data_IF_265732402187
#
_entry.id   IF_265732402187
#
_cell.length_a   1.000
_cell.length_b   1.000
_cell.length_c   1.000
_cell.angle_alpha   90.00
_cell.angle_beta   90.00
_cell.angle_gamma   90.00
#
_symmetry.space_group_name_H-M   'P 1'
#
loop_
_entity.id
_entity.type
_entity.pdbx_description
1 polymer ?
#
# COMPACT_ATOMS: atom_id res chain seq x y z
N UNK A 1 -30.36 7.64 4.98
CA UNK A 1 -29.89 6.52 5.18
C UNK A 1 -28.61 6.69 5.07
N UNK A 2 -27.52 7.37 6.24
CA UNK A 2 -25.95 7.70 5.59
C UNK A 2 -25.45 6.43 4.82
N UNK A 3 -25.26 6.94 3.51
CA UNK A 3 -24.35 5.30 2.82
C UNK A 3 -22.54 5.99 3.47
N UNK A 4 -21.95 5.11 4.15
CA UNK A 4 -20.89 5.20 4.37
C UNK A 4 -20.19 5.08 2.83
N UNK A 5 -19.25 5.87 3.02
CA UNK A 5 -18.80 5.09 1.69
C UNK A 5 -17.34 4.01 1.10
N UNK A 6 -17.51 3.37 0.58
CA UNK A 6 -16.96 1.96 0.34
C UNK A 6 -15.31 2.46 -0.03
N UNK A 7 -14.84 1.06 1.29
CA UNK A 7 -13.69 1.02 1.37
C UNK A 7 -12.44 0.46 0.49
N UNK A 8 -11.29 0.54 -0.46
CA UNK A 8 -10.42 0.09 -1.30
C UNK A 8 -9.07 0.29 -0.73
N UNK A 9 -8.58 -1.10 -0.82
CA UNK A 9 -7.32 -1.17 0.02
C UNK A 9 -6.16 -1.44 -1.28
N UNK A 10 -5.18 -0.24 -0.88
CA UNK A 10 -4.39 -0.49 -1.65
C UNK A 10 -2.85 -1.35 -0.94
N UNK A 11 -2.59 -1.65 -2.43
CA UNK A 11 -1.59 -3.07 -2.04
C UNK A 11 -0.48 -3.02 -1.01
N UNK A 12 -0.51 -3.77 -0.38
CA UNK A 12 0.56 -4.27 0.80
C UNK A 12 1.13 -6.25 0.47
N UNK A 13 2.00 -6.57 -0.62
CA UNK A 13 2.11 -8.06 -0.44
C UNK A 13 1.91 -8.70 0.24
N UNK A 14 0.96 -9.78 0.21
CA UNK A 14 0.77 -10.96 1.36
C UNK A 14 0.30 -10.15 2.85
N UNK A 15 -0.18 -9.81 2.81
CA UNK A 15 -1.69 -9.57 4.17
C UNK A 15 -2.87 -9.56 3.67
N UNK A 16 -3.08 -9.78 2.16
CA UNK A 16 -3.94 -9.18 1.39
C UNK A 16 -4.94 -9.95 2.61
N UNK A 17 -5.03 -11.64 2.30
CA UNK A 17 -5.90 -12.40 2.78
C UNK A 17 -6.60 -11.87 4.09
N UNK A 18 -5.79 -11.62 5.29
CA UNK A 18 -6.67 -11.59 6.63
C UNK A 18 -7.07 -10.34 6.55
N UNK A 19 -6.33 -9.12 6.14
CA UNK A 19 -6.81 -7.66 6.05
C UNK A 19 -8.13 -7.43 5.37
N UNK A 20 -8.47 -8.73 4.40
CA UNK A 20 -9.55 -8.71 3.15
C UNK A 20 -10.28 -9.49 4.32
N UNK A 21 -10.27 -10.13 5.02
CA UNK A 21 -11.17 -10.75 5.64
C UNK A 21 -12.29 -9.86 6.37
N UNK A 22 -10.83 -9.48 7.45
CA UNK A 22 -11.62 -8.16 8.39
C UNK A 22 -12.08 -7.00 7.73
N UNK A 23 -12.19 -6.96 6.34
CA UNK A 23 -12.41 -5.40 5.72
C UNK A 23 -14.07 -6.18 5.47
N UNK A 24 -13.96 -7.13 4.84
CA UNK A 24 -14.87 -7.81 4.51
C UNK A 24 -16.25 -8.08 5.85
N UNK A 25 -15.65 -9.06 7.03
CA UNK A 25 -16.33 -8.74 7.89
C UNK A 25 -16.83 -7.47 8.65
N UNK A 26 -16.31 -6.27 8.79
CA UNK A 26 -16.54 -5.04 8.65
C UNK A 26 -17.20 -4.01 7.53
N UNK A 27 -17.72 -5.05 6.48
CA UNK A 27 -18.66 -4.16 6.21
C UNK A 27 -18.04 -3.20 4.95
N UNK A 28 -16.83 -3.65 4.28
CA UNK A 28 -16.38 -2.69 3.50
C UNK A 28 -16.98 -3.29 2.43
N UNK A 29 -17.07 -2.34 0.41
CA UNK A 29 -17.87 -2.62 -0.62
C UNK A 29 -17.16 -3.13 -1.20
N UNK A 30 -15.71 -2.90 -1.33
CA UNK A 30 -15.30 -3.12 -2.45
C UNK A 30 -13.32 -3.49 -2.05
N UNK A 31 -12.88 -4.11 -2.37
CA UNK A 31 -10.97 -3.89 -2.62
C UNK A 31 -10.13 -3.76 -3.98
N UNK A 32 -9.59 -3.03 -3.61
CA UNK A 32 -8.43 -2.53 -5.07
C UNK A 32 -7.51 -3.41 -4.52
N UNK A 33 -6.69 -3.91 -5.59
CA UNK A 33 -5.39 -4.69 -5.60
C UNK A 33 -4.85 -4.25 -7.14
N UNK A 34 -3.67 -4.43 -7.29
CA UNK A 34 -2.84 -4.20 -8.21
C UNK A 34 -2.33 -5.20 -9.72
N UNK A 35 -3.01 -6.59 -9.15
CA UNK A 35 -2.48 -7.54 -10.13
C UNK A 35 -3.50 -9.01 -9.77
N UNK A 36 -3.55 -9.41 -11.20
CA UNK A 36 -4.51 -10.61 -11.15
C UNK A 36 -4.08 -11.83 -10.31
N UNK A 37 -3.44 -12.05 -9.81
CA UNK A 37 -2.92 -12.98 -8.96
C UNK A 37 -3.00 -12.65 -7.62
N UNK A 38 -2.85 -11.36 -7.24
CA UNK A 38 -3.66 -11.05 -6.32
C UNK A 38 -4.93 -11.08 -6.07
N UNK A 39 -5.79 -10.67 -7.20
CA UNK A 39 -7.25 -11.06 -6.88
C UNK A 39 -7.42 -12.60 -7.19
N UNK A 40 -7.23 -13.19 -7.37
CA UNK A 40 -7.38 -14.78 -7.38
C UNK A 40 -6.80 -15.23 -6.38
N UNK A 41 -5.79 -14.81 -5.88
CA UNK A 41 -5.20 -15.15 -4.56
C UNK A 41 -6.35 -15.00 -3.66
N UNK A 42 -7.38 -13.50 -3.09
CA UNK A 42 -8.35 -13.42 -2.19
C UNK A 42 -9.43 -13.96 -2.96
N UNK A 43 -9.85 -14.66 -4.04
CA UNK A 43 -11.38 -15.53 -4.43
C UNK A 43 -10.65 -16.91 -3.87
N UNK A 44 -9.51 -17.61 -3.60
CA UNK A 44 -8.98 -19.10 -3.35
C UNK A 44 -9.01 -18.89 -1.70
N UNK A 45 -9.20 -17.54 -1.32
CA UNK A 45 -9.15 -17.80 0.07
C UNK A 45 -10.51 -17.57 0.54
N UNK A 46 -11.63 -17.24 0.04
CA UNK A 46 -12.94 -17.37 0.23
C UNK A 46 -13.74 -15.54 0.36
N UNK A 47 -12.73 -14.62 -0.37
CA UNK A 47 -13.18 -13.43 -0.31
C UNK A 47 -14.33 -13.04 -1.53
N UNK A 48 -15.34 -13.28 -1.19
CA UNK A 48 -16.73 -12.98 -1.99
C UNK A 48 -16.76 -11.46 -2.38
N UNK A 49 -16.53 -10.53 -1.84
CA UNK A 49 -16.99 -8.99 -1.93
C UNK A 49 -16.05 -8.54 -3.36
N UNK A 50 -16.90 -7.46 -4.10
CA UNK A 50 -15.87 -7.32 -5.27
C UNK A 50 -14.37 -6.63 -5.18
N UNK A 51 -13.29 -7.19 -6.23
CA UNK A 51 -12.46 -6.94 -6.46
C UNK A 51 -12.02 -6.16 -7.62
N UNK A 52 -11.06 -4.93 -7.17
CA UNK A 52 -10.84 -3.89 -8.78
C UNK A 52 -9.11 -4.15 -8.39
N UNK A 53 -9.01 -5.03 -10.07
CA UNK A 53 -7.21 -4.54 -10.17
C UNK A 53 -7.12 -2.52 -10.70
N UNK A 54 -6.42 -2.08 -9.79
CA UNK A 54 -6.10 -0.97 -10.53
C UNK A 54 -5.00 -0.82 -11.83
N UNK A 55 -3.84 -2.17 -11.84
CA UNK A 55 -3.14 -2.44 -12.53
C UNK A 55 -3.26 -2.93 -13.94
N UNK A 56 -2.30 -3.00 -14.71
CA UNK A 56 -2.44 -3.80 -16.07
C UNK A 56 -2.39 -5.40 -15.57
N UNK A 57 -3.54 -5.85 -16.61
CA UNK A 57 -4.01 -7.34 -16.54
C UNK A 57 -3.53 -7.45 -18.26
N UNK A 58 -2.67 -8.57 -18.28
CA UNK A 58 -2.77 -9.38 -19.97
C UNK A 58 -3.98 -9.62 -20.25
N UNK A 59 -3.94 -9.67 -21.91
CA UNK A 59 -5.31 -10.04 -22.33
C UNK A 59 -5.97 -11.36 -22.41
N UNK A 60 -4.78 -12.51 -22.31
CA UNK A 60 -5.16 -13.60 -22.21
C UNK A 60 -5.28 -14.33 -20.75
N UNK A 61 -5.26 -12.98 -19.73
CA UNK A 61 -5.78 -13.08 -18.58
C UNK A 61 -7.77 -12.93 -18.05
N UNK A 62 -8.61 -12.37 -19.45
CA UNK A 62 -9.22 -12.07 -19.56
C UNK A 62 -10.46 -12.95 -18.88
N UNK A 63 -10.42 -13.96 -19.63
CA UNK A 63 -10.95 -15.36 -19.19
C UNK A 63 -11.48 -15.49 -17.74
N UNK A 64 -9.95 -15.47 -17.36
CA UNK A 64 -9.89 -15.69 -15.59
C UNK A 64 -10.43 -14.68 -14.93
N UNK A 65 -10.16 -13.47 -15.38
CA UNK A 65 -10.55 -11.98 -14.54
C UNK A 65 -12.71 -12.33 -14.66
N UNK A 66 -13.37 -12.79 -15.84
CA UNK A 66 -14.55 -12.84 -16.09
C UNK A 66 -14.91 -14.24 -14.64
N UNK A 67 -14.26 -15.07 -14.97
CA UNK A 67 -14.95 -16.28 -14.51
C UNK A 67 -14.84 -16.37 -12.65
N UNK A 68 -13.67 -15.86 -12.32
CA UNK A 68 -13.56 -15.03 -10.97
C UNK A 68 -14.25 -13.78 -9.96
N UNK A 69 -15.52 -13.17 -11.28
CA UNK A 69 -15.85 -11.71 -11.22
C UNK A 69 -15.13 -11.03 -10.18
N UNK A 70 -13.50 -10.70 -10.84
CA UNK A 70 -13.12 -9.66 -10.73
C UNK A 70 -13.54 -8.25 -11.74
N UNK A 71 -12.83 -7.20 -11.48
CA UNK A 71 -13.34 -5.75 -11.95
C UNK A 71 -12.39 -5.22 -12.38
N UNK A 72 -11.60 -5.07 -13.89
CA UNK A 72 -10.40 -4.49 -14.34
C UNK A 72 -10.77 -2.84 -14.72
N UNK A 73 -9.40 -2.22 -14.22
CA UNK A 73 -9.10 -1.06 -14.52
C UNK A 73 -8.72 -0.35 -15.94
N UNK A 74 -9.37 0.16 -16.91
CA UNK A 74 -9.64 0.18 -18.17
C UNK A 74 -8.90 1.69 -18.02
N UNK A 75 -7.34 2.14 -19.03
CA UNK A 75 -6.87 2.54 -18.60
C UNK A 75 -6.02 3.54 -20.29
N UNK A 76 -6.67 3.24 -21.14
CA UNK A 76 -6.19 3.66 -22.35
C UNK A 76 -7.86 2.60 -23.66
N UNK A 77 -7.69 3.15 -25.19
CA UNK A 77 -8.60 2.67 -26.03
C UNK A 77 -8.11 1.73 -26.23
N UNK A 78 -6.95 1.15 -26.61
CA UNK A 78 -6.38 -0.14 -26.70
C UNK A 78 -6.48 -1.04 -26.02
N UNK A 79 -6.12 -0.95 -24.57
CA UNK A 79 -6.88 -1.91 -23.96
C UNK A 79 -8.43 -2.41 -23.55
N UNK A 80 -9.34 -1.25 -23.91
CA UNK A 80 -10.82 -1.41 -23.86
C UNK A 80 -11.04 -2.10 -25.22
N UNK A 81 -10.20 -2.36 -26.29
CA UNK A 81 -10.49 -3.19 -27.53
C UNK A 81 -10.11 -4.41 -27.18
N UNK A 82 -8.95 -4.71 -26.53
CA UNK A 82 -8.27 -5.87 -26.70
C UNK A 82 -8.85 -6.76 -25.30
N UNK A 83 -9.20 -6.24 -24.25
CA UNK A 83 -10.44 -6.88 -22.90
C UNK A 83 -12.05 -6.68 -23.69
N UNK A 84 -12.31 -6.24 -24.74
CA UNK A 84 -13.71 -6.31 -25.15
C UNK A 84 -13.49 -7.68 -26.10
N UNK A 85 -12.19 -7.85 -26.69
CA UNK A 85 -12.39 -9.13 -27.81
C UNK A 85 -12.28 -10.29 -26.86
N UNK A 86 -11.32 -10.23 -26.05
CA UNK A 86 -11.01 -11.53 -25.38
C UNK A 86 -12.46 -11.78 -24.78
N UNK A 87 -13.20 -10.85 -23.84
CA UNK A 87 -14.80 -11.03 -23.56
C UNK A 87 -15.46 -11.59 -24.09
N UNK A 88 -15.46 -10.94 -25.56
CA UNK A 88 -16.40 -11.37 -26.72
C UNK A 88 -16.23 -13.17 -27.02
N UNK A 89 -14.83 -13.31 -27.32
CA UNK A 89 -14.49 -15.00 -27.60
C UNK A 89 -14.95 -15.67 -26.12
N UNK A 90 -14.36 -15.32 -25.13
CA UNK A 90 -15.09 -16.29 -23.79
C UNK A 90 -16.40 -15.92 -24.09
N UNK A 91 -17.40 -15.64 -24.46
CA UNK A 91 -18.28 -15.31 -24.38
C UNK A 91 -19.08 -14.73 -23.22
N UNK A 92 -18.30 -13.94 -22.46
CA UNK A 92 -18.19 -13.59 -21.66
C UNK A 92 -19.25 -12.10 -21.33
N UNK A 93 -18.86 -11.10 -19.85
CA UNK A 93 -18.94 -10.10 -19.57
C UNK A 93 -17.83 -9.83 -18.78
N UNK A 94 -17.07 -8.58 -18.76
CA UNK A 94 -16.34 -8.22 -18.29
C UNK A 94 -16.72 -7.00 -17.50
N UNK A 95 -16.66 -6.42 -16.00
CA UNK A 95 -16.49 -5.44 -15.24
C UNK A 95 -15.70 -4.68 -15.24
N UNK A 96 -15.63 -3.65 -15.87
CA UNK A 96 -14.54 -2.49 -15.88
C UNK A 96 -14.92 -1.13 -15.07
N UNK A 97 -13.94 -0.42 -15.01
CA UNK A 97 -13.72 1.13 -14.12
C UNK A 97 -12.74 1.74 -15.21
N UNK A 98 -13.35 2.72 -15.92
CA UNK A 98 -12.78 3.68 -16.12
C UNK A 98 -11.40 4.40 -15.97
N UNK A 99 -10.59 4.56 -16.08
CA UNK A 99 -9.45 5.16 -15.52
C UNK A 99 -9.17 6.52 -16.52
N UNK A 100 -9.04 7.50 -15.73
CA UNK A 100 -9.16 8.81 -16.21
C UNK A 100 -7.68 9.59 -15.73
N UNK A 101 -7.05 9.94 -16.39
CA UNK A 101 -5.61 10.84 -15.94
C UNK A 101 -5.82 12.42 -16.02
N UNK A 102 -5.95 12.81 -14.71
CA UNK A 102 -6.25 14.37 -15.05
C UNK A 102 -5.08 15.12 -14.10
N UNK A 103 -4.31 14.29 -14.21
CA UNK A 103 -2.83 15.07 -13.99
C UNK A 103 -1.73 14.49 -12.64
N UNK A 104 -2.30 12.87 -12.79
CA UNK A 104 -1.11 11.89 -12.12
C UNK A 104 -0.14 11.35 -13.07
N UNK A 105 -0.32 11.48 -14.38
CA UNK A 105 0.94 11.53 -15.79
C UNK A 105 1.10 9.63 -15.73
N UNK A 106 0.36 9.05 -15.06
CA UNK A 106 0.68 7.39 -15.19
C UNK A 106 0.22 6.53 -15.85
N UNK A 107 -0.89 6.57 -15.43
CA UNK A 107 -2.29 5.84 -16.50
C UNK A 107 -3.74 6.40 -16.34
N UNK A 108 -4.47 6.19 -17.63
CA UNK A 108 -5.50 6.29 -17.67
C UNK A 108 -5.63 7.67 -19.05
N UNK A 109 -6.87 7.75 -19.80
CA UNK A 109 -7.11 8.60 -20.53
C UNK A 109 -6.78 9.46 -20.91
N UNK A 110 -6.24 10.17 -21.05
CA UNK A 110 -5.60 11.50 -21.02
C UNK A 110 -6.95 12.62 -21.09
N UNK A 111 -7.43 13.37 -20.62
CA UNK A 111 -8.14 14.51 -20.56
C UNK A 111 -8.04 15.76 -20.44
N UNK A 112 -6.96 16.33 -20.22
CA UNK A 112 -6.54 17.56 -19.74
C UNK A 112 -6.19 18.29 -20.84
N UNK A 113 -6.45 19.73 -20.97
CA UNK A 113 -6.14 20.68 -21.81
C UNK A 113 -6.47 20.46 -23.35
N UNK A 114 -5.75 20.07 -24.54
CA UNK A 114 -6.15 20.02 -25.95
C UNK A 114 -6.72 18.75 -25.95
N UNK A 115 -6.44 17.49 -24.98
CA UNK A 115 -6.77 16.00 -25.19
C UNK A 115 -8.18 15.92 -24.34
N UNK A 116 -8.94 16.69 -23.99
CA UNK A 116 -10.57 16.80 -23.29
C UNK A 116 -11.42 16.06 -23.97
N UNK A 117 -11.42 16.27 -25.47
CA UNK A 117 -12.80 15.97 -26.21
C UNK A 117 -12.16 14.46 -26.88
N UNK A 118 -10.73 14.12 -27.17
CA UNK A 118 -10.49 13.05 -27.47
C UNK A 118 -10.22 12.22 -26.47
N UNK A 119 -9.98 12.63 -25.05
CA UNK A 119 -9.95 11.38 -24.17
C UNK A 119 -11.60 11.24 -23.85
N UNK A 120 -12.61 11.91 -23.78
CA UNK A 120 -13.82 11.57 -23.42
C UNK A 120 -14.67 10.84 -24.38
N UNK A 121 -14.32 11.28 -26.14
CA UNK A 121 -14.50 10.17 -27.02
C UNK A 121 -13.97 8.48 -26.61
N UNK A 122 -12.84 8.96 -27.08
CA UNK A 122 -12.23 6.99 -26.18
C UNK A 122 -12.98 6.75 -24.99
N UNK A 123 -13.15 7.33 -24.06
CA UNK A 123 -13.61 6.55 -22.82
C UNK A 123 -15.35 6.32 -23.01
N UNK A 124 -15.77 7.09 -24.07
CA UNK A 124 -17.26 6.35 -24.39
C UNK A 124 -17.47 5.73 -25.47
N UNK A 125 -16.17 5.38 -26.26
CA UNK A 125 -16.20 4.28 -27.08
C UNK A 125 -15.62 2.85 -26.38
N UNK A 126 -14.69 2.73 -25.10
CA UNK A 126 -14.69 2.13 -24.61
C UNK A 126 -15.54 1.34 -23.55
N UNK A 127 -16.66 2.20 -23.29
CA UNK A 127 -17.75 2.14 -22.53
C UNK A 127 -19.11 1.55 -23.25
N UNK A 128 -18.68 1.59 -24.59
CA UNK A 128 -19.92 0.92 -25.25
C UNK A 128 -19.60 -0.51 -26.33
N UNK A 129 -18.02 -1.08 -26.17
CA UNK A 129 -17.76 -2.06 -26.91
C UNK A 129 -18.47 -3.24 -25.60
N UNK A 130 -18.67 -4.40 -26.99
CA UNK A 130 -19.50 -5.25 -26.73
C UNK A 130 -17.88 -6.47 -25.76
N UNK A 131 -19.07 -6.90 -24.34
CA UNK A 131 -18.80 -7.75 -23.65
C UNK A 131 -17.83 -7.15 -22.63
N UNK A 132 -17.79 -5.61 -22.53
CA UNK A 132 -17.42 -5.03 -21.15
C UNK A 132 -18.91 -4.07 -20.59
N UNK A 133 -18.59 -4.11 -19.20
CA UNK A 133 -19.62 -3.46 -18.52
C UNK A 133 -18.91 -2.00 -17.94
N UNK A 134 -19.09 -1.04 -18.18
CA UNK A 134 -18.15 -0.14 -17.38
C UNK A 134 -19.50 0.32 -16.54
N UNK A 135 -18.72 -0.33 -15.37
CA UNK A 135 -19.71 0.07 -14.05
C UNK A 135 -19.13 1.43 -13.13
N UNK A 136 -18.01 1.53 -13.66
CA UNK A 136 -17.13 2.73 -12.53
C UNK A 136 -16.45 3.49 -13.68
N UNK A 137 -16.01 4.93 -13.00
CA UNK A 137 -15.26 5.71 -12.91
C UNK A 137 -14.49 5.83 -12.25
N UNK A 138 -12.68 6.48 -12.41
CA UNK A 138 -11.99 6.94 -11.63
C UNK A 138 -10.74 7.72 -11.69
N UNK A 139 -10.42 8.59 -10.81
CA UNK A 139 -8.84 9.55 -10.97
C UNK A 139 -8.17 8.73 -10.14
N UNK A 140 -6.50 9.32 -9.73
CA UNK A 140 -6.18 9.08 -8.42
C UNK A 140 -5.28 10.76 -8.46
N UNK A 141 -5.50 10.94 -7.23
CA UNK A 141 -4.75 12.57 -6.90
C UNK A 141 -3.25 12.37 -6.41
N UNK A 142 -2.76 13.30 -7.09
CA UNK A 142 -1.11 13.25 -7.22
C UNK A 142 -0.19 13.75 -5.74
N UNK A 143 -0.73 14.97 -5.42
CA UNK A 143 -0.38 15.37 -4.00
C UNK A 143 -1.73 16.00 -3.13
N UNK A 144 -2.72 15.01 -3.30
CA UNK A 144 -4.04 15.07 -2.13
C UNK A 144 -3.42 15.64 -0.67
N UNK A 145 -2.35 14.51 0.06
CA UNK A 145 -1.83 13.98 0.49
C UNK A 145 -0.53 15.41 0.93
N UNK A 146 0.08 16.22 0.32
CA UNK A 146 1.01 16.88 0.27
C UNK A 146 0.47 18.42 1.40
N UNK A 147 1.12 19.67 2.18
CA UNK A 147 0.76 20.83 2.52
C UNK A 147 0.61 21.66 2.08
N UNK A 148 -0.14 22.86 1.33
CA UNK A 148 0.32 24.31 0.65
C UNK A 148 -0.64 24.27 -0.61
N UNK A 149 -0.55 25.86 -0.97
CA UNK A 149 -1.98 26.47 -1.49
C UNK A 149 -1.77 25.84 -2.84
N UNK A 150 -0.76 25.76 -3.55
CA UNK A 150 -0.16 24.76 -4.96
C UNK A 150 -0.98 23.70 -4.62
N UNK A 151 -0.43 22.58 -4.02
CA UNK A 151 -1.12 21.17 -3.93
C UNK A 151 -2.52 21.18 -3.65
N UNK A 152 -3.10 21.98 -2.53
CA UNK A 152 -4.65 22.47 -2.77
C UNK A 152 -5.30 22.47 -4.02
N UNK A 153 -5.00 23.67 -4.77
CA UNK A 153 -5.20 24.48 -6.04
C UNK A 153 -4.87 23.20 -7.48
N UNK A 154 -3.72 22.07 -6.87
CA UNK A 154 -4.04 21.32 -8.00
C UNK A 154 -4.77 19.77 -7.49
N UNK A 155 -4.93 19.46 -6.64
CA UNK A 155 -5.89 18.40 -6.28
C UNK A 155 -7.58 18.68 -6.56
N UNK A 156 -7.80 20.26 -6.17
CA UNK A 156 -8.90 20.61 -6.71
C UNK A 156 -8.81 21.06 -8.08
N UNK A 157 -8.03 21.21 -9.07
CA UNK A 157 -8.22 21.59 -10.42
C UNK A 157 -8.64 19.71 -11.01
N UNK A 158 -7.45 18.69 -10.31
CA UNK A 158 -7.91 17.44 -10.88
C UNK A 158 -9.11 16.99 -10.59
N UNK A 159 -9.99 17.03 -9.27
CA UNK A 159 -11.16 16.91 -9.03
C UNK A 159 -12.05 17.90 -10.18
N UNK A 160 -12.03 18.95 -10.28
CA UNK A 160 -12.80 19.48 -11.12
C UNK A 160 -12.93 19.05 -12.53
N UNK A 161 -11.75 18.93 -13.32
CA UNK A 161 -11.86 18.36 -14.73
C UNK A 161 -12.16 16.82 -14.56
N UNK A 162 -12.24 15.91 -13.19
CA UNK A 162 -12.93 14.75 -13.28
C UNK A 162 -14.15 14.28 -13.43
N UNK A 163 -14.77 15.31 -12.59
CA UNK A 163 -15.97 15.96 -12.60
C UNK A 163 -16.56 16.38 -14.02
N UNK A 164 -15.81 17.16 -14.37
CA UNK A 164 -16.32 17.57 -15.62
C UNK A 164 -15.69 16.44 -17.25
N UNK A 165 -15.21 15.51 -16.57
CA UNK A 165 -15.28 14.27 -17.95
C UNK A 165 -16.40 13.70 -17.61
N UNK A 166 -16.39 13.42 -16.17
CA UNK A 166 -18.04 12.67 -16.04
C UNK A 166 -19.13 12.80 -16.75
N UNK A 167 -19.34 14.26 -16.57
CA UNK A 167 -20.41 14.94 -17.02
C UNK A 167 -20.26 14.98 -18.39
N UNK A 168 -19.73 15.21 -19.18
CA UNK A 168 -19.59 15.08 -20.35
C UNK A 168 -19.69 13.74 -21.29
N UNK A 169 -18.93 12.64 -20.70
CA UNK A 169 -19.30 11.36 -20.60
C UNK A 169 -20.71 10.62 -20.72
N UNK A 170 -21.15 11.03 -19.15
CA UNK A 170 -22.68 10.21 -18.96
C UNK A 170 -23.54 11.34 -19.89
N UNK A 171 -23.50 12.57 -20.07
CA UNK A 171 -24.32 12.95 -21.24
C UNK A 171 -24.10 12.45 -22.67
N UNK A 172 -22.78 12.28 -22.76
CA UNK A 172 -22.97 11.92 -24.62
C UNK A 172 -23.53 10.10 -24.44
N UNK A 173 -23.20 9.23 -23.52
CA UNK A 173 -23.62 7.70 -23.07
C UNK A 173 -25.17 7.55 -22.89
N UNK A 174 -26.23 9.16 -22.23
CA UNK A 174 -26.92 8.71 -22.13
C UNK A 174 -27.33 8.07 -21.06
N UNK A 175 -26.29 7.65 -19.86
CA UNK A 175 -25.97 7.23 -18.73
C UNK A 175 -25.18 7.57 -17.69
N UNK A 176 -25.81 6.80 -16.45
CA UNK A 176 -24.23 7.42 -15.34
C UNK A 176 -23.76 6.54 -14.71
N UNK A 177 -22.77 6.79 -14.61
CA UNK A 177 -21.97 5.33 -13.72
C UNK A 177 -22.13 5.26 -12.36
N UNK A 178 -22.43 3.50 -12.11
CA UNK A 178 -22.79 3.40 -10.67
C UNK A 178 -21.60 3.70 -9.79
N UNK A 179 -20.30 3.80 -9.74
CA UNK A 179 -19.54 4.41 -9.18
C UNK A 179 -18.61 4.80 -9.64
N UNK A 180 -18.60 6.31 -9.31
CA UNK A 180 -17.59 7.15 -9.46
C UNK A 180 -16.47 7.54 -8.45
N UNK A 181 -15.55 7.77 -8.27
CA UNK A 181 -14.04 8.02 -7.30
C UNK A 181 -13.17 8.63 -7.53
N UNK A 182 -12.37 8.83 -6.77
CA UNK A 182 -11.39 9.94 -6.63
C UNK A 182 -10.31 9.94 -5.64
N UNK A 183 -10.83 9.66 -4.85
CA UNK A 183 -10.29 10.01 -3.23
C UNK A 183 -9.14 8.97 -2.48
N UNK A 184 -7.93 9.19 -2.56
CA UNK A 184 -7.35 8.03 -1.99
C UNK A 184 -7.27 8.90 -0.62
N UNK A 185 -6.10 8.49 0.04
CA UNK A 185 -5.69 8.49 1.54
C UNK A 185 -5.73 9.86 2.22
N UNK A 186 -5.27 10.41 1.32
CA UNK A 186 -4.98 12.24 1.59
C UNK A 186 -6.57 13.21 1.36
N UNK A 187 -6.94 12.26 0.03
CA UNK A 187 -8.10 13.50 -0.13
C UNK A 187 -9.21 12.52 0.69
N UNK A 188 -9.27 11.93 1.20
CA UNK A 188 -10.49 11.71 2.49
C UNK A 188 -10.05 12.18 3.78
N UNK A 189 -8.98 12.16 3.96
CA UNK A 189 -8.84 13.05 5.40
C UNK A 189 -9.45 14.60 5.24
N UNK A 190 -8.91 15.18 3.78
CA UNK A 190 -8.71 16.12 4.05
C UNK A 190 -9.82 17.05 2.80
N UNK A 191 -10.63 16.36 2.15
CA UNK A 191 -11.40 16.83 0.92
C UNK A 191 -12.50 15.98 1.03
N UNK A 192 -13.26 16.31 1.49
CA UNK A 192 -14.65 15.22 1.90
C UNK A 192 -15.58 15.65 0.85
N UNK A 193 -15.83 16.69 -0.13
CA UNK A 193 -16.33 16.93 -1.49
C UNK A 193 -15.99 15.97 -2.49
N UNK A 194 -14.76 15.13 -2.28
CA UNK A 194 -14.09 14.38 -3.34
C UNK A 194 -14.58 13.07 -3.48
N UNK A 195 -15.36 12.69 -1.82
CA UNK A 195 -15.59 11.06 -1.43
C UNK A 195 -16.54 10.46 -2.52
N UNK A 196 -17.55 11.25 -3.37
CA UNK A 196 -18.40 10.81 -4.43
C UNK A 196 -19.00 9.39 -3.96
N UNK A 197 -19.07 7.74 -4.69
CA UNK A 197 -19.57 6.57 -4.40
C UNK A 197 -18.37 6.30 -3.93
N UNK A 198 -17.37 6.03 -3.79
CA UNK A 198 -16.29 5.33 -3.08
C UNK A 198 -14.91 6.03 -3.25
N UNK A 199 -14.64 5.63 -1.69
CA UNK A 199 -13.05 6.11 -1.03
C UNK A 199 -11.97 5.13 -0.92
N UNK A 200 -10.87 5.10 -1.68
CA UNK A 200 -9.59 4.54 -1.24
C UNK A 200 -8.58 4.95 -0.17
N UNK A 201 -8.87 4.30 1.08
CA UNK A 201 -7.84 5.09 2.22
C UNK A 201 -7.21 3.66 2.21
N UNK A 202 -5.96 3.69 1.57
CA UNK A 202 -5.38 3.39 1.48
C UNK A 202 -4.69 3.16 3.12
N UNK A 203 -3.50 3.60 3.12
CA UNK A 203 -2.42 3.65 4.11
C UNK A 203 -3.16 4.10 5.69
N UNK A 204 -4.12 4.66 5.48
CA UNK A 204 -5.28 5.21 6.37
C UNK A 204 -5.74 4.03 7.05
N UNK A 205 -5.82 2.96 6.64
CA UNK A 205 -5.95 1.52 7.12
C UNK A 205 -5.36 0.83 8.49
N UNK A 206 -3.63 1.31 8.29
CA UNK A 206 -2.77 0.92 8.88
C UNK A 206 -2.40 1.48 9.83
N UNK A 207 -2.99 2.89 9.76
CA UNK A 207 -3.23 3.70 11.24
C UNK A 207 -1.77 4.61 10.61
N UNK A 208 -1.39 4.77 9.77
CA UNK A 208 0.37 5.27 9.22
C UNK A 208 0.12 6.92 8.41
N UNK A 209 0.55 7.68 8.45
CA UNK A 209 0.56 8.82 7.84
C UNK A 209 0.31 10.06 8.88
N UNK A 210 0.48 11.32 8.89
CA UNK A 210 0.24 12.24 9.64
C UNK A 210 -2.16 12.48 9.30
N UNK A 211 -2.09 12.24 9.16
CA UNK A 211 -3.96 12.22 8.82
C UNK A 211 -4.34 11.11 9.72
N UNK A 212 -3.23 9.83 9.95
CA UNK A 212 -3.79 8.80 11.07
C UNK A 212 -3.78 9.31 12.54
N UNK A 213 -3.53 10.19 12.46
CA UNK A 213 -2.81 10.40 14.08
C UNK A 213 -4.05 11.94 14.33
N UNK A 214 -4.47 12.45 13.59
CA UNK A 214 -5.43 13.43 13.85
C UNK A 214 -6.50 13.13 13.68
N UNK A 215 -7.23 11.90 13.15
CA UNK A 215 -8.10 10.73 13.21
C UNK A 215 -7.77 9.63 14.46
N UNK A 216 -7.07 9.99 15.30
CA UNK A 216 -7.40 8.72 16.37
C UNK A 216 -6.95 7.61 16.02
N UNK A 217 -6.33 7.18 14.94
CA UNK A 217 -6.17 6.18 14.29
C UNK A 217 -4.64 5.68 14.79
N UNK A 218 -4.87 4.32 15.06
CA UNK A 218 -3.82 3.42 15.55
C UNK A 218 -2.81 2.89 14.74
N UNK A 219 -1.27 2.69 14.65
CA UNK A 219 -0.61 1.66 14.09
C UNK A 219 -0.64 0.22 14.18
N UNK A 220 -1.37 -0.20 13.08
CA UNK A 220 -2.03 -1.84 13.20
C UNK A 220 -0.90 -2.82 13.18
N UNK A 221 0.59 -2.50 12.35
CA UNK A 221 1.49 -3.23 12.24
C UNK A 221 2.81 -3.07 13.53
N UNK A 222 3.28 -3.62 13.94
CA UNK A 222 5.12 -3.79 14.26
C UNK A 222 5.45 -5.00 13.86
N UNK A 223 7.14 -4.75 13.44
CA UNK A 223 8.15 -5.43 13.79
C UNK A 223 9.25 -5.62 14.55
N UNK A 224 9.06 -6.83 15.12
CA UNK A 224 9.86 -7.21 16.33
C UNK A 224 10.99 -8.59 16.12
N UNK A 225 11.73 -8.38 16.71
CA UNK A 225 12.80 -9.86 16.55
C UNK A 225 13.54 -9.46 18.34
N UNK A 226 14.33 -10.37 18.47
CA UNK A 226 14.72 -10.65 19.69
C UNK A 226 17.02 -10.33 19.43
N UNK A 227 17.30 -10.10 20.79
CA UNK A 227 18.73 -10.24 21.00
C UNK A 227 19.14 -11.83 20.71
N UNK A 228 20.02 -12.22 19.72
CA UNK A 228 20.75 -13.21 19.35
C UNK A 228 22.05 -13.65 20.06
N UNK A 229 22.69 -12.82 20.28
CA UNK A 229 24.14 -13.10 20.58
C UNK A 229 24.79 -11.94 21.20
N UNK A 230 25.11 -11.58 22.62
CA UNK A 230 25.89 -10.30 22.83
C UNK A 230 27.62 -10.91 23.36
N UNK A 231 28.30 -9.98 23.04
CA UNK A 231 29.57 -9.74 22.75
C UNK A 231 29.98 -8.53 23.70
N UNK A 232 31.08 -8.73 24.46
CA UNK A 232 31.83 -7.08 24.75
C UNK A 232 33.28 -6.66 24.34
N UNK A 233 33.42 -5.69 23.44
CA UNK A 233 34.41 -5.41 22.61
C UNK A 233 35.16 -4.22 23.68
N UNK A 234 36.52 -4.19 23.04
CA UNK A 234 37.67 -3.29 24.12
C UNK A 234 37.49 -1.85 22.87
N UNK A 235 37.64 -1.14 23.37
CA UNK A 235 37.82 0.45 22.28
C UNK A 235 38.63 0.14 21.04
N UNK A 236 38.33 0.55 20.14
CA UNK A 236 38.84 0.80 19.09
C UNK A 236 38.75 -0.78 18.20
N UNK A 237 37.77 -1.73 18.53
CA UNK A 237 37.10 -2.49 17.67
C UNK A 237 36.19 -2.19 16.82
N UNK A 238 36.68 -2.30 15.21
CA UNK A 238 35.93 -2.34 14.45
C UNK A 238 34.85 -3.24 14.33
N UNK A 239 33.65 -2.30 13.87
CA UNK A 239 32.34 -3.36 14.07
C UNK A 239 31.71 -3.51 12.43
N UNK A 240 31.48 -4.74 11.73
CA UNK A 240 31.04 -5.16 10.75
C UNK A 240 31.57 -4.84 9.47
N UNK A 241 31.05 -4.78 8.21
CA UNK A 241 31.79 -4.51 7.01
C UNK A 241 32.46 -3.78 6.99
N UNK A 242 33.69 -3.44 6.47
CA UNK A 242 34.26 -2.11 6.09
C UNK A 242 34.98 -1.61 7.41
N UNK A 243 34.62 -1.82 8.65
CA UNK A 243 34.61 -0.88 9.82
C UNK A 243 34.41 0.44 9.95
N UNK A 244 33.16 0.55 9.43
CA UNK A 244 32.48 2.38 9.27
C UNK A 244 32.18 2.66 10.69
N UNK A 245 31.96 1.64 11.70
CA UNK A 245 32.44 2.06 12.94
C UNK A 245 33.15 1.39 14.02
N UNK A 246 33.72 1.77 14.95
CA UNK A 246 34.49 1.55 16.04
C UNK A 246 34.41 1.75 16.95
N UNK A 247 34.38 1.07 18.50
CA UNK A 247 34.03 1.09 19.63
C UNK A 247 35.37 2.57 20.54
N UNK A 248 34.46 3.58 20.74
CA UNK A 248 35.23 4.62 21.83
C UNK A 248 35.80 3.65 23.28
N UNK A 249 34.78 3.30 23.76
CA UNK A 249 35.19 2.39 25.08
C UNK A 249 34.79 0.82 24.92
N UNK A 250 34.89 0.21 26.11
CA UNK A 250 34.17 -0.89 26.24
C UNK A 250 33.00 -0.70 26.06
N UNK A 251 32.81 -1.50 24.52
CA UNK A 251 30.96 -2.07 24.12
C UNK A 251 30.68 -3.35 24.10
N UNK A 252 29.27 -3.08 24.96
CA UNK A 252 28.43 -4.20 24.94
C UNK A 252 27.76 -4.04 23.44
N UNK A 253 27.89 -5.14 22.80
CA UNK A 253 27.08 -5.24 21.57
C UNK A 253 26.16 -6.46 21.02
N UNK A 254 25.11 -6.33 21.13
CA UNK A 254 23.74 -7.26 20.91
C UNK A 254 24.25 -7.43 18.89
N UNK A 255 24.07 -8.56 18.42
CA UNK A 255 23.94 -9.04 17.37
C UNK A 255 22.09 -9.38 17.00
N UNK A 256 20.91 -8.45 16.18
CA UNK A 256 19.98 -8.58 16.06
C UNK A 256 19.76 -9.63 15.05
N UNK A 257 18.89 -10.67 14.70
CA UNK A 257 18.79 -11.38 13.22
C UNK A 257 17.77 -10.79 12.42
N UNK A 258 18.03 -9.36 11.93
CA UNK A 258 17.14 -8.97 11.40
C UNK A 258 17.86 -8.47 9.89
N UNK A 259 18.09 -8.16 8.57
CA UNK A 259 19.16 -7.84 8.13
C UNK A 259 18.28 -7.11 6.50
N UNK A 260 19.51 -7.10 5.46
CA UNK A 260 18.50 -6.52 4.47
C UNK A 260 17.91 -7.33 3.69
N UNK A 261 18.04 -8.51 4.09
CA UNK A 261 17.00 -9.66 3.33
C UNK A 261 15.53 -9.69 3.87
N UNK A 262 15.54 -8.76 5.07
CA UNK A 262 14.26 -8.99 6.02
C UNK A 262 13.30 -7.71 5.62
N UNK A 263 13.79 -6.95 5.32
CA UNK A 263 13.71 -5.39 4.88
C UNK A 263 14.39 -4.55 5.36
N UNK A 264 15.22 -4.56 6.01
CA UNK A 264 16.00 -3.71 6.95
C UNK A 264 17.04 -3.00 5.88
N UNK A 265 16.75 -1.91 5.21
CA UNK A 265 17.30 -0.83 4.48
C UNK A 265 18.97 -0.48 5.10
N UNK A 266 19.72 -0.79 3.78
CA UNK A 266 21.35 -0.70 4.27
C UNK A 266 21.80 0.95 4.64
N UNK A 267 21.26 2.18 4.25
CA UNK A 267 21.39 2.97 4.24
C UNK A 267 21.15 3.96 5.24
N UNK A 268 20.59 2.97 6.41
CA UNK A 268 19.92 2.67 7.57
C UNK A 268 21.12 2.80 8.60
N UNK A 269 22.56 2.43 7.89
CA UNK A 269 23.61 1.64 8.42
C UNK A 269 24.19 2.79 9.55
N UNK A 270 24.18 3.04 11.03
CA UNK A 270 24.53 3.80 11.83
C UNK A 270 23.66 5.13 12.28
N UNK A 271 22.89 4.42 11.22
CA UNK A 271 21.57 6.59 11.61
C UNK A 271 20.07 5.91 12.56
N UNK A 272 19.81 4.53 12.99
CA UNK A 272 18.81 4.34 13.11
C UNK A 272 18.94 3.74 14.92
N UNK A 273 17.76 3.78 15.52
CA UNK A 273 17.83 3.24 17.12
C UNK A 273 17.05 2.45 16.77
N UNK A 274 16.93 0.76 17.64
CA UNK A 274 16.10 -0.14 17.38
C UNK A 274 15.83 -0.09 18.68
N UNK A 275 14.03 -0.38 19.21
CA UNK A 275 14.24 -0.23 20.64
C UNK A 275 13.90 -1.12 21.43
N UNK A 276 14.59 -1.51 22.14
CA UNK A 276 14.57 -2.01 23.51
C UNK A 276 13.69 -1.89 25.29
N UNK A 277 13.56 -2.27 25.61
CA UNK A 277 12.58 -2.37 27.19
C UNK A 277 13.43 -1.32 27.77
N UNK A 278 14.34 -1.14 27.71
CA UNK A 278 15.36 -0.14 27.88
C UNK A 278 15.45 0.97 27.49
N UNK A 279 15.00 1.20 26.11
CA UNK A 279 14.56 2.37 25.78
C UNK A 279 15.61 2.51 24.16
N UNK A 280 16.15 3.16 23.03
CA UNK A 280 16.78 2.90 22.36
C UNK A 280 17.66 2.18 21.96
N UNK A 281 18.32 1.61 21.23
CA UNK A 281 19.46 1.07 21.28
C UNK A 281 20.17 1.23 19.64
N UNK A 282 21.41 2.20 19.42
CA UNK A 282 21.69 2.56 18.56
C UNK A 282 22.56 1.39 18.00
N UNK A 283 21.81 1.23 16.71
CA UNK A 283 22.26 0.54 15.33
C UNK A 283 23.62 0.86 15.06
N UNK A 284 24.54 0.08 15.02
CA UNK A 284 26.37 0.33 14.99
C UNK A 284 27.18 -1.00 14.01
N UNK A 285 27.67 -0.01 12.37
CA UNK A 285 28.29 -1.04 11.70
C UNK A 285 27.28 -0.68 10.14
N UNK A 286 28.08 -1.35 9.29
CA UNK A 286 26.84 -1.92 8.82
C UNK A 286 25.96 -3.10 8.24
N UNK A 287 24.69 -2.92 8.09
CA UNK A 287 23.89 -3.92 7.83
C UNK A 287 24.08 -4.47 7.58
N UNK A 288 24.27 -6.17 7.41
CA UNK A 288 24.28 -7.15 6.88
C UNK A 288 23.16 -7.87 6.37
N UNK A 289 23.49 -8.98 5.29
CA UNK A 289 21.99 -9.82 4.65
C UNK A 289 21.26 -10.20 5.96
N UNK A 290 21.38 -10.88 6.93
CA UNK A 290 20.37 -11.60 7.80
C UNK A 290 20.51 -10.83 9.31
N UNK A 291 21.53 -9.80 9.44
CA UNK A 291 21.33 -9.25 10.68
C UNK A 291 22.13 -7.91 11.34
N UNK A 292 22.06 -7.20 11.95
CA UNK A 292 22.36 -6.16 12.58
C UNK A 292 23.33 -6.15 13.77
N UNK A 293 23.93 -5.34 14.04
CA UNK A 293 24.68 -5.07 15.68
C UNK A 293 23.93 -4.01 16.48
N UNK A 294 23.55 -4.46 17.67
CA UNK A 294 23.07 -2.54 18.05
C UNK A 294 24.09 -2.47 19.76
N UNK A 295 23.83 -1.32 19.96
CA UNK A 295 25.08 -1.19 21.12
C UNK A 295 24.37 -1.16 22.19
N UNK A 296 24.17 -1.90 23.51
CA UNK A 296 23.94 -2.47 24.25
C UNK A 296 24.95 -2.03 25.67
N UNK A 297 25.46 -0.76 25.57
CA UNK A 297 26.37 -0.86 26.71
C UNK A 297 25.45 -0.41 27.89
N UNK A 298 25.03 0.52 27.74
CA UNK A 298 24.59 1.17 28.72
C UNK A 298 22.87 0.86 28.95
N UNK A 299 22.78 -0.61 28.28
CA UNK A 299 21.67 -1.37 28.67
C UNK A 299 21.20 -2.75 29.64
N UNK A 300 21.70 -2.57 30.66
CA UNK A 300 22.09 -3.40 31.39
C UNK A 300 21.31 -4.86 31.75
N UNK A 301 20.06 -4.58 31.31
CA UNK A 301 19.23 -5.55 31.49
C UNK A 301 18.35 -6.20 30.67
N UNK A 302 19.09 -5.75 28.94
CA UNK A 302 19.01 -6.37 27.80
C UNK A 302 19.65 -7.39 27.92
N UNK A 303 19.09 -8.66 27.42
CA UNK A 303 19.70 -9.94 27.04
C UNK A 303 19.54 -10.78 25.99
N UNK A 304 20.66 -11.49 26.25
CA UNK A 304 20.03 -12.70 24.98
C UNK A 304 18.68 -13.16 25.04
N UNK A 305 17.70 -13.21 23.53
CA UNK A 305 15.90 -13.71 23.92
C UNK A 305 15.51 -12.24 24.44
N UNK A 306 15.92 -10.92 25.31
CA UNK A 306 15.63 -9.71 24.89
C UNK A 306 14.71 -9.33 23.97
N UNK A 307 13.30 -8.32 23.49
CA UNK A 307 12.76 -8.17 22.43
C UNK A 307 13.28 -6.85 21.84
N UNK A 308 13.52 -7.11 20.56
CA UNK A 308 13.45 -5.57 20.32
C UNK A 308 12.89 -5.14 18.90
N UNK A 309 11.78 -4.13 18.95
CA UNK A 309 11.55 -3.18 18.40
C UNK A 309 11.76 -2.76 16.84
N UNK A 310 11.39 -3.09 16.12
CA UNK A 310 12.21 -2.38 15.08
C UNK A 310 11.51 -1.09 14.29
N UNK A 311 10.32 -0.95 14.36
CA UNK A 311 9.54 0.16 14.61
C UNK A 311 7.89 -0.38 14.70
N UNK A 312 7.11 -0.02 15.79
CA UNK A 312 5.83 -0.21 15.83
C UNK A 312 5.35 0.97 17.10
N UNK A 313 4.71 0.60 18.04
CA UNK A 313 4.30 1.92 18.52
C UNK A 313 5.48 2.67 19.71
N UNK A 314 6.42 1.69 20.09
CA UNK A 314 7.67 2.66 20.73
C UNK A 314 8.66 3.26 19.83
N UNK A 315 8.83 2.61 18.41
CA UNK A 315 9.80 3.18 17.39
C UNK A 315 8.88 3.48 15.76
N UNK A 316 7.92 5.03 16.03
CA UNK A 316 7.18 4.68 14.31
C UNK A 316 7.94 4.66 13.54
N UNK A 317 7.41 4.37 12.46
CA UNK A 317 8.05 4.05 11.05
C UNK A 317 8.04 4.85 10.65
N UNK A 318 7.36 6.02 10.69
CA UNK A 318 7.68 7.54 10.16
C UNK A 318 9.14 8.12 10.52
N UNK A 319 9.26 7.77 11.33
CA UNK A 319 11.02 8.32 11.41
C UNK A 319 12.17 7.56 10.74
N UNK A 320 11.50 6.16 10.86
CA UNK A 320 12.92 5.23 9.71
C UNK A 320 12.45 5.09 8.89
N UNK A 321 11.61 5.92 8.01
CA UNK A 321 10.91 6.67 6.60
C UNK A 321 12.01 7.16 6.73
N UNK A 322 11.57 8.77 7.15
CA UNK A 322 12.37 10.06 7.46
C UNK A 322 13.82 9.62 7.04
N UNK A 323 15.04 8.76 7.64
CA UNK A 323 16.02 8.33 7.87
C UNK A 323 16.27 7.72 6.38
N UNK A 324 15.36 7.11 5.97
CA UNK A 324 15.65 5.89 4.59
C UNK A 324 15.46 6.92 3.28
N UNK A 325 14.97 7.95 3.28
CA UNK A 325 14.38 9.39 2.78
C UNK A 325 13.36 8.48 2.08
N UNK A 326 12.43 7.68 2.08
CA UNK A 326 11.53 7.12 1.94
C UNK A 326 9.87 7.17 1.97
N UNK A 327 9.04 6.49 2.29
CA UNK A 327 7.75 6.34 2.97
C UNK A 327 7.27 5.35 3.77
N UNK A 328 6.28 5.06 4.48
CA UNK A 328 6.20 4.12 5.70
C UNK A 328 5.31 2.94 4.49
N UNK A 329 5.12 3.27 3.53
CA UNK A 329 4.52 2.39 2.39
C UNK A 329 5.78 1.06 1.89
N UNK A 330 6.58 2.02 1.17
CA UNK A 330 7.82 1.14 0.45
C UNK A 330 8.69 0.20 1.96
N UNK A 331 8.68 1.06 3.18
CA UNK A 331 8.91 -0.08 4.34
C UNK A 331 8.32 -1.26 4.68
N UNK A 332 6.75 -1.22 4.59
CA UNK A 332 6.19 -2.17 5.01
C UNK A 332 6.53 -3.30 4.12
N UNK A 333 6.27 -2.54 2.58
CA UNK A 333 6.13 -3.49 1.33
C UNK A 333 7.61 -4.26 1.35
N UNK A 334 8.56 -3.60 2.42
CA UNK A 334 9.83 -4.51 2.17
C UNK A 334 10.17 -5.28 3.11
N UNK A 335 9.36 -5.80 3.84
CA UNK A 335 9.45 -6.80 5.25
C UNK A 335 9.06 -8.07 3.94
N UNK A 336 10.17 -8.79 4.59
CA UNK A 336 10.21 -10.27 3.77
C UNK A 336 9.26 -11.19 3.81
N UNK A 337 9.16 -12.25 3.12
CA UNK A 337 8.29 -13.56 3.06
C UNK A 337 8.40 -14.30 4.13
N UNK A 338 10.16 -14.44 4.15
CA UNK A 338 11.03 -14.97 5.26
C UNK A 338 10.34 -14.38 6.95
N UNK A 339 10.15 -13.80 7.16
CA UNK A 339 9.56 -12.81 8.43
C UNK A 339 8.10 -13.10 8.58
N UNK A 340 8.38 -14.10 10.27
CA UNK A 340 6.67 -14.72 9.98
C UNK A 340 5.59 -13.50 10.92
N UNK A 341 4.50 -13.89 9.79
CA UNK A 341 3.09 -12.64 10.49
C UNK A 341 2.53 -13.31 12.05
N UNK A 342 2.53 -12.58 12.40
CA UNK A 342 1.15 -12.84 13.53
C UNK A 342 0.33 -12.32 13.41
N UNK A 343 -1.22 -12.46 13.30
CA UNK A 343 -2.25 -11.95 13.43
C UNK A 343 -2.67 -12.03 14.65
N UNK A 344 -2.79 -10.12 15.68
CA UNK A 344 -3.35 -10.51 17.15
C UNK A 344 -4.30 -9.97 17.16
N UNK A 345 -5.34 -10.55 17.77
CA UNK A 345 -6.83 -9.96 18.23
C UNK A 345 -7.39 -9.80 19.86
N UNK A 346 -7.50 -8.53 20.35
CA UNK A 346 -7.65 -8.84 21.66
C UNK A 346 -6.28 -9.32 22.50
N UNK A 347 -5.34 -9.67 22.02
CA UNK A 347 -3.96 -9.35 22.96
C UNK A 347 -3.96 -11.12 22.50
N UNK A 348 -4.40 -11.80 22.01
CA UNK A 348 -3.92 -13.04 21.71
C UNK A 348 -3.77 -13.34 19.96
N UNK A 349 -2.29 -13.79 19.49
CA UNK A 349 -2.08 -14.10 18.71
C UNK A 349 -3.62 -15.37 18.20
N UNK A 350 -3.89 -14.94 17.26
CA UNK A 350 -5.10 -16.01 16.71
C UNK A 350 -4.97 -16.80 15.57
N UNK A 351 -4.09 -16.29 14.40
CA UNK A 351 -2.90 -16.56 13.63
C UNK A 351 -1.77 -16.34 13.51
N UNK A 352 -0.56 -17.39 12.96
CA UNK A 352 0.62 -17.31 12.40
C UNK A 352 1.11 -17.95 10.97
N UNK A 353 1.42 -17.10 10.42
CA UNK A 353 1.90 -17.12 8.96
C UNK A 353 3.22 -17.48 8.55
N UNK A 354 3.35 -18.12 7.80
CA UNK A 354 4.71 -18.75 7.86
C UNK A 354 5.30 -18.95 6.21
N UNK A 355 5.00 -17.87 5.17
CA UNK A 355 5.47 -17.75 4.22
C UNK A 355 5.88 -18.62 3.20
N UNK A 356 6.93 -18.99 4.11
CA UNK A 356 8.16 -20.12 3.12
C UNK A 356 8.15 -21.72 3.94
N UNK A 357 7.08 -22.23 4.59
CA UNK A 357 7.10 -23.14 5.24
C UNK A 357 5.56 -23.99 4.74
N UNK A 358 5.25 -22.87 3.94
CA UNK A 358 3.57 -23.33 3.21
C UNK A 358 2.42 -23.59 4.53
#
# INVERSE_FOLDING_TARGET
RDRSPSRGLGDVYKRQVQVSRLLQESGADYLAVSSIDEAVELRHNGITMPVLILGHTPKEEVSELIKNNITQAVTCRAKALEYSEEAVKCGGTLKIHIKVDTGMSRLGYLCDGDYFESGVEGICEGCTLPGLDAEGIFTHFAVSDEFGEEYESYTKHQFELFTSVIDEVEKKLGKKFKIRHCANTGAVARYPETWLDMVRPGLLLYGYGDFAQELGLKPVMSLKTTVSTIKTYPAGTAISYGGIYKTDRKTRMGVVPYGYADGYFRCLSNRYELMTEEGPAPQRGKICMDMCMIDLTDKMNVDVGSEVEIFGKANPIEHMAQLAGTIPYELTCAVSKRVPRMYIKDGKVYEKELLLRG
#
